data_IF_459287812542
#
_entry.id   IF_459287812542
#
_cell.length_a   1.000
_cell.length_b   1.000
_cell.length_c   1.000
_cell.angle_alpha   90.00
_cell.angle_beta   90.00
_cell.angle_gamma   90.00
#
_symmetry.space_group_name_H-M   'P 1'
#
loop_
_entity.id
_entity.type
_entity.pdbx_description
1 polymer ?
#
# COMPACT_ATOMS: atom_id res chain seq x y z
N UNK A 1 26.44 -39.36 -39.76
CA UNK A 1 25.55 -39.37 -38.66
C UNK A 1 25.11 -37.65 -37.72
N UNK A 2 24.92 -36.85 -38.03
CA UNK A 2 24.75 -35.64 -36.86
C UNK A 2 23.85 -35.72 -35.90
N UNK A 3 24.25 -35.30 -34.39
CA UNK A 3 23.18 -35.47 -33.26
C UNK A 3 22.74 -34.30 -33.32
N UNK A 4 21.17 -34.39 -32.93
CA UNK A 4 20.23 -33.22 -33.10
C UNK A 4 20.40 -32.53 -32.03
N UNK A 5 19.87 -30.96 -32.79
CA UNK A 5 20.19 -29.94 -31.85
C UNK A 5 19.18 -30.46 -30.37
N UNK A 6 19.25 -29.56 -29.00
CA UNK A 6 18.66 -28.92 -27.94
C UNK A 6 17.55 -28.31 -28.48
N UNK A 7 16.02 -28.73 -28.03
CA UNK A 7 14.88 -28.15 -27.71
C UNK A 7 15.03 -27.00 -26.33
N UNK A 8 15.59 -26.07 -26.06
CA UNK A 8 15.05 -25.47 -25.41
C UNK A 8 14.42 -24.70 -25.42
N UNK A 9 13.03 -25.29 -24.77
CA UNK A 9 11.64 -24.50 -24.66
C UNK A 9 11.55 -23.55 -23.77
N UNK A 10 11.91 -22.30 -24.32
CA UNK A 10 12.09 -20.63 -22.96
C UNK A 10 10.70 -20.86 -22.65
N UNK A 11 10.22 -21.42 -21.62
CA UNK A 11 9.43 -20.61 -21.21
C UNK A 11 9.17 -19.24 -20.75
N UNK A 12 8.19 -18.84 -21.58
CA UNK A 12 7.89 -17.06 -21.90
C UNK A 12 7.24 -17.10 -20.67
N UNK A 13 7.48 -16.75 -19.36
CA UNK A 13 6.91 -16.38 -18.09
C UNK A 13 5.89 -15.22 -18.39
N UNK A 14 4.89 -15.37 -18.52
CA UNK A 14 3.51 -14.14 -17.91
C UNK A 14 3.85 -13.39 -17.24
N UNK A 15 4.36 -12.37 -17.90
CA UNK A 15 4.91 -10.96 -16.67
C UNK A 15 3.32 -10.24 -16.07
N UNK A 16 2.40 -10.58 -16.77
CA UNK A 16 1.11 -9.80 -16.20
C UNK A 16 0.61 -10.79 -14.64
N UNK A 17 0.80 -12.07 -14.58
CA UNK A 17 0.37 -12.80 -13.25
C UNK A 17 1.21 -11.41 -11.79
N UNK A 18 2.71 -11.65 -12.17
CA UNK A 18 3.37 -10.78 -10.71
C UNK A 18 3.17 -8.85 -10.61
N UNK A 19 2.38 -8.52 -11.43
CA UNK A 19 1.87 -7.15 -11.32
C UNK A 19 0.65 -7.26 -10.32
N UNK A 20 -0.37 -8.12 -10.66
CA UNK A 20 -2.02 -8.64 -10.19
C UNK A 20 -1.28 -8.60 -8.43
N UNK A 21 -0.56 -9.51 -8.47
CA UNK A 21 0.27 -10.22 -6.67
C UNK A 21 0.68 -9.22 -6.05
N UNK A 22 1.11 -7.60 -6.73
CA UNK A 22 2.09 -6.86 -5.80
C UNK A 22 0.86 -5.61 -5.68
N UNK A 23 -0.06 -5.75 -6.71
CA UNK A 23 -1.45 -4.93 -5.97
C UNK A 23 -2.00 -5.31 -4.63
N UNK A 24 -2.33 -6.79 -5.00
CA UNK A 24 -3.10 -6.90 -3.84
C UNK A 24 -2.26 -7.58 -2.46
N UNK A 25 -1.13 -7.49 -2.40
CA UNK A 25 0.07 -7.61 -1.17
C UNK A 25 -0.71 -6.40 -0.56
N UNK A 26 0.11 -5.51 -1.10
CA UNK A 26 -0.14 -3.60 -1.33
C UNK A 26 -1.24 -3.41 -0.30
N UNK A 27 -2.66 -3.75 -1.25
CA UNK A 27 -4.11 -3.38 -0.62
C UNK A 27 -4.24 -4.00 0.73
N UNK A 28 -3.78 -5.27 1.10
CA UNK A 28 -3.52 -6.04 2.05
C UNK A 28 -3.02 -5.24 3.25
N UNK A 29 -1.81 -5.08 2.80
CA UNK A 29 -0.80 -3.87 4.04
C UNK A 29 -1.79 -3.48 4.32
N UNK A 30 -2.34 -2.41 3.57
CA UNK A 30 -3.37 -0.96 3.73
C UNK A 30 -4.08 -1.23 4.56
N UNK A 31 -4.61 -2.42 4.56
CA UNK A 31 -5.73 -3.16 5.48
C UNK A 31 -5.53 -2.85 6.94
N UNK A 32 -4.20 -3.44 7.06
CA UNK A 32 -3.66 -4.09 8.38
C UNK A 32 -2.78 -2.56 8.95
N UNK A 33 -2.75 -1.41 8.18
CA UNK A 33 -1.90 -0.53 8.32
C UNK A 33 -3.20 0.47 9.08
N UNK A 34 -4.01 0.85 7.98
CA UNK A 34 -5.14 2.09 8.47
C UNK A 34 -6.08 1.52 9.82
N UNK A 35 -5.99 2.58 10.69
CA UNK A 35 -7.41 1.69 11.78
C UNK A 35 -8.72 1.14 10.99
N UNK A 36 -9.35 0.42 11.27
CA UNK A 36 -10.07 -0.03 11.45
C UNK A 36 -10.38 -0.36 9.76
N UNK A 37 -9.07 -0.59 8.79
CA UNK A 37 -8.91 -1.27 7.76
C UNK A 37 -9.40 -3.05 7.38
N UNK A 38 -8.82 -3.57 8.57
CA UNK A 38 -9.35 -4.99 8.91
C UNK A 38 -10.90 -5.38 8.73
N UNK A 39 -11.66 -4.18 8.09
CA UNK A 39 -13.14 -4.76 8.39
C UNK A 39 -14.26 -4.06 7.00
N UNK A 40 -12.57 -3.81 5.89
CA UNK A 40 -13.39 -3.50 4.74
C UNK A 40 -12.84 -4.30 3.86
N UNK A 41 -14.24 -4.75 2.88
CA UNK A 41 -14.05 -5.66 2.07
C UNK A 41 -14.02 -5.38 0.71
N UNK A 42 -14.00 -4.12 0.49
CA UNK A 42 -13.65 -4.02 -1.19
C UNK A 42 -12.36 -2.52 -1.42
N UNK A 43 -12.02 -2.91 -2.44
CA UNK A 43 -10.45 -1.93 -2.70
C UNK A 43 -11.06 -0.18 -2.47
N UNK A 44 -12.14 -0.08 -3.40
CA UNK A 44 -12.95 1.17 -2.82
C UNK A 44 -12.70 1.88 -1.95
N UNK A 45 -13.77 1.37 -0.69
CA UNK A 45 -13.66 1.96 0.32
C UNK A 45 -12.32 1.58 1.42
N UNK A 46 -11.57 0.81 1.16
CA UNK A 46 -10.14 0.61 1.32
C UNK A 46 -9.34 1.99 1.35
N UNK A 47 -9.19 2.28 -0.02
CA UNK A 47 -8.38 3.45 -0.33
C UNK A 47 -9.32 4.88 0.10
N UNK A 48 -10.85 4.71 -0.06
CA UNK A 48 -11.41 6.31 0.61
C UNK A 48 -11.10 6.33 2.26
N UNK A 49 -11.32 5.02 2.62
CA UNK A 49 -11.29 5.45 4.14
C UNK A 49 -9.49 5.35 4.51
N UNK A 50 -8.54 5.11 3.66
CA UNK A 50 -7.00 5.16 3.81
C UNK A 50 -7.11 7.02 3.19
N UNK A 51 -7.68 7.35 2.63
CA UNK A 51 -7.62 9.08 2.34
C UNK A 51 -8.05 9.81 3.45
N UNK A 52 -9.41 9.52 3.97
CA UNK A 52 -9.89 9.93 5.02
C UNK A 52 -9.13 9.80 6.26
N UNK A 53 -8.72 9.10 6.14
CA UNK A 53 -7.08 8.29 7.41
C UNK A 53 -6.41 9.59 7.34
N UNK A 54 -5.25 9.72 6.14
CA UNK A 54 -4.59 10.80 5.55
C UNK A 54 -5.09 12.27 5.99
N UNK A 55 -6.28 12.35 6.09
CA UNK A 55 -6.63 14.05 5.92
C UNK A 55 -6.82 14.14 7.69
N UNK A 56 -6.88 12.96 8.54
CA UNK A 56 -7.38 13.19 9.89
C UNK A 56 -5.73 13.02 10.77
N UNK A 57 -4.92 12.54 10.11
CA UNK A 57 -3.60 12.58 10.75
C UNK A 57 -2.93 13.60 10.54
N UNK A 58 -3.09 14.12 9.34
CA UNK A 58 -2.28 15.86 8.90
C UNK A 58 -3.41 16.76 9.50
N UNK A 59 -4.39 16.79 9.85
CA UNK A 59 -5.25 17.79 10.92
C UNK A 59 -4.67 17.66 12.58
N UNK A 60 -4.47 16.37 12.29
CA UNK A 60 -3.63 16.14 14.10
C UNK A 60 -2.26 16.87 14.40
N UNK A 61 -1.83 16.62 13.34
CA UNK A 61 -0.20 17.02 12.90
C UNK A 61 -0.58 18.33 13.44
N UNK A 62 -0.97 19.21 12.40
CA UNK A 62 -1.27 20.52 12.48
C UNK A 62 -1.57 21.20 13.76
N UNK A 63 -2.31 20.28 14.61
CA UNK A 63 -3.12 20.92 16.02
C UNK A 63 -1.58 20.96 16.77
N UNK A 64 -0.97 19.39 17.00
CA UNK A 64 0.05 19.31 17.80
C UNK A 64 1.37 20.09 17.47
N UNK A 65 1.34 20.36 16.26
CA UNK A 65 2.63 21.26 15.96
C UNK A 65 2.14 22.77 16.61
N UNK A 66 1.05 23.38 16.48
CA UNK A 66 0.56 24.35 17.37
C UNK A 66 0.54 24.62 18.50
N UNK A 67 0.43 23.60 19.64
CA UNK A 67 0.31 23.21 20.57
C UNK A 67 1.73 23.48 21.30
N UNK A 68 2.66 22.67 20.72
CA UNK A 68 4.24 22.62 20.54
C UNK A 68 4.66 24.08 20.62
N UNK A 69 4.10 24.84 19.74
CA UNK A 69 4.63 26.29 20.07
C UNK A 69 4.24 27.16 20.60
N UNK A 70 2.75 26.92 21.62
CA UNK A 70 2.24 27.52 22.55
C UNK A 70 3.08 27.01 23.98
N UNK A 71 3.37 26.04 23.83
CA UNK A 71 3.97 25.41 24.94
C UNK A 71 5.50 26.32 25.20
N UNK A 72 6.47 26.11 23.42
CA UNK A 72 7.39 26.77 23.60
C UNK A 72 7.77 28.64 23.89
N UNK A 73 6.50 28.87 23.93
CA UNK A 73 6.36 30.74 24.37
C UNK A 73 5.85 30.77 25.72
N UNK A 74 4.85 30.05 26.48
CA UNK A 74 4.48 29.88 27.47
C UNK A 74 5.82 29.75 28.71
N UNK A 75 7.19 29.71 28.35
CA UNK A 75 8.35 29.60 28.85
C UNK A 75 9.55 30.53 28.75
#
# INVERSE_FOLDING_TARGET
>A
MAPSRLQVVAKKHSTRGVKNINLERKMKRLQTVVPGGDKLDSDEEILLHTAEYIVSMKLQLMVLKKALLLLQNDL
#
